data_IF_458957248345
#
_entry.id   IF_458957248345
#
_cell.length_a   1.000
_cell.length_b   1.000
_cell.length_c   1.000
_cell.angle_alpha   90.00
_cell.angle_beta   90.00
_cell.angle_gamma   90.00
#
_symmetry.space_group_name_H-M   'P 1'
#
loop_
_entity.id
_entity.type
_entity.pdbx_description
1 polymer ?
#
# COMPACT_ATOMS: atom_id res chain seq x y z
N UNK A 1 -13.61 -6.83 31.19
CA UNK A 1 -13.75 -7.44 30.07
C UNK A 1 -15.60 -6.48 29.46
N UNK A 2 -14.65 -5.66 28.54
CA UNK A 2 -15.50 -4.57 27.97
C UNK A 2 -14.70 -4.23 26.40
N UNK A 3 -14.97 -3.73 25.24
CA UNK A 3 -14.92 -3.52 24.47
C UNK A 3 -15.06 -4.87 23.76
N UNK A 4 -15.86 -5.87 23.00
CA UNK A 4 -15.94 -6.48 22.32
C UNK A 4 -17.25 -5.72 21.62
N UNK A 5 -17.71 -4.49 21.12
CA UNK A 5 -18.77 -3.54 20.51
C UNK A 5 -18.91 -2.37 19.44
N UNK A 6 -17.55 -2.97 18.82
CA UNK A 6 -17.46 -1.61 17.52
C UNK A 6 -16.96 -3.00 16.62
N UNK A 7 -17.25 -3.72 16.02
CA UNK A 7 -17.03 -4.35 14.75
C UNK A 7 -18.70 -5.02 14.66
N UNK A 8 -19.95 -4.32 14.83
CA UNK A 8 -20.96 -4.89 14.05
C UNK A 8 -21.68 -4.23 13.46
N UNK A 9 -21.65 -2.83 13.73
CA UNK A 9 -22.78 -1.36 13.14
C UNK A 9 -21.96 -1.29 11.45
N UNK A 10 -20.89 -1.82 11.02
CA UNK A 10 -20.51 -1.12 9.87
C UNK A 10 -20.43 -2.24 8.51
N UNK A 11 -20.65 -3.61 9.31
CA UNK A 11 -20.95 -4.83 8.26
C UNK A 11 -21.97 -5.19 8.04
N UNK A 12 -23.31 -4.45 8.80
CA UNK A 12 -24.57 -4.83 8.55
C UNK A 12 -25.22 -3.55 7.78
N UNK A 13 -24.83 -2.57 7.08
CA UNK A 13 -25.15 -1.65 6.15
C UNK A 13 -25.07 -2.34 4.63
N UNK A 14 -24.09 -3.21 4.63
CA UNK A 14 -23.56 -3.73 3.41
C UNK A 14 -24.15 -5.18 3.29
N UNK A 15 -24.33 -5.70 3.99
CA UNK A 15 -24.92 -7.74 3.79
C UNK A 15 -26.39 -7.43 3.45
N UNK A 16 -27.00 -6.28 3.95
CA UNK A 16 -28.49 -5.61 3.56
C UNK A 16 -28.84 -5.85 1.61
N UNK A 17 -27.92 -4.99 1.13
CA UNK A 17 -27.84 -4.92 0.16
C UNK A 17 -27.39 -5.93 -1.23
N UNK A 18 -27.15 -7.15 -0.55
CA UNK A 18 -26.69 -8.12 -1.43
C UNK A 18 -27.79 -8.77 -1.82
N UNK A 19 -28.62 -9.13 -0.57
CA UNK A 19 -29.46 -10.06 -0.94
C UNK A 19 -30.94 -9.65 -1.21
N UNK A 20 -30.89 -8.29 -2.23
CA UNK A 20 -31.91 -8.44 -2.97
C UNK A 20 -32.32 -8.37 -3.82
N UNK A 21 -31.53 -8.47 -5.14
CA UNK A 21 -30.70 -8.90 -6.49
C UNK A 21 -30.57 -10.46 -7.11
N UNK A 22 -30.41 -11.10 -6.06
CA UNK A 22 -30.29 -12.61 -6.42
C UNK A 22 -31.80 -13.54 -7.23
N UNK A 23 -32.85 -13.32 -7.16
CA UNK A 23 -34.16 -13.61 -7.75
C UNK A 23 -34.71 -12.74 -8.59
N UNK A 24 -33.76 -11.77 -9.89
CA UNK A 24 -34.46 -10.76 -10.53
C UNK A 24 -33.71 -11.47 -12.19
N UNK A 25 -33.05 -12.11 -12.32
CA UNK A 25 -32.58 -12.90 -13.55
C UNK A 25 -32.81 -14.12 -13.94
N UNK A 26 -34.02 -15.09 -13.66
CA UNK A 26 -34.70 -15.85 -14.11
C UNK A 26 -35.38 -15.72 -14.88
N UNK A 27 -35.29 -14.96 -16.07
CA UNK A 27 -36.85 -15.12 -17.33
C UNK A 27 -36.17 -14.93 -18.23
N UNK A 28 -36.23 -15.69 -19.48
CA UNK A 28 -35.97 -15.40 -20.67
C UNK A 28 -37.18 -14.52 -21.67
N UNK A 29 -36.65 -13.89 -22.44
CA UNK A 29 -37.96 -13.05 -23.67
C UNK A 29 -36.45 -12.63 -24.48
N UNK A 30 -36.61 -13.71 -25.13
CA UNK A 30 -35.81 -13.28 -26.93
C UNK A 30 -36.02 -12.25 -27.37
N UNK A 31 -35.64 -10.95 -27.32
CA UNK A 31 -35.48 -9.37 -28.27
C UNK A 31 -34.14 -9.77 -29.17
N UNK A 32 -33.92 -10.22 -30.47
CA UNK A 32 -33.13 -9.65 -31.70
C UNK A 32 -32.19 -8.87 -31.12
N UNK A 33 -31.44 -8.73 -30.45
CA UNK A 33 -30.05 -7.51 -30.75
C UNK A 33 -29.62 -8.01 -31.95
N UNK A 34 -29.54 -7.01 -32.93
CA UNK A 34 -28.93 -6.63 -34.25
C UNK A 34 -27.48 -6.65 -33.38
N UNK A 35 -26.40 -6.94 -33.85
CA UNK A 35 -24.87 -6.77 -33.76
C UNK A 35 -24.54 -6.00 -35.04
N UNK A 36 -24.28 -5.12 -34.25
CA UNK A 36 -23.44 -4.37 -35.19
C UNK A 36 -22.09 -4.67 -35.79
N UNK A 37 -21.66 -4.84 -36.31
CA UNK A 37 -20.48 -5.35 -37.06
C UNK A 37 -19.01 -4.09 -36.90
N UNK A 38 -18.61 -4.38 -35.39
CA UNK A 38 -17.51 -3.11 -35.73
C UNK A 38 -15.98 -3.95 -35.83
N UNK A 39 -15.43 -3.41 -37.28
CA UNK A 39 -14.62 -4.31 -37.95
C UNK A 39 -13.63 -3.29 -37.64
N UNK A 40 -12.36 -3.86 -37.25
CA UNK A 40 -11.40 -3.99 -36.71
C UNK A 40 -10.59 -3.71 -37.97
N UNK A 41 -10.08 -1.96 -38.48
CA UNK A 41 -9.08 -2.40 -39.46
C UNK A 41 -7.32 -2.79 -38.66
N UNK A 42 -7.21 -3.83 -39.51
CA UNK A 42 -5.71 -4.29 -39.03
C UNK A 42 -4.87 -3.81 -40.05
N UNK A 43 -3.93 -2.18 -39.60
CA UNK A 43 -2.66 -1.82 -39.87
C UNK A 43 -1.46 -2.70 -39.96
N UNK A 44 -1.06 -3.14 -41.56
CA UNK A 44 -0.35 -3.99 -41.53
C UNK A 44 1.32 -3.17 -41.69
N UNK A 45 1.65 -3.73 -40.73
CA UNK A 45 3.23 -3.22 -40.41
C UNK A 45 4.35 -4.38 -41.46
N UNK A 46 4.71 -2.98 -42.65
CA UNK A 46 5.66 -3.67 -43.34
C UNK A 46 7.43 -3.61 -42.89
N UNK A 47 8.11 -5.13 -42.89
CA UNK A 47 8.88 -5.34 -43.00
C UNK A 47 10.18 -5.05 -43.92
N UNK A 48 10.81 -4.17 -43.66
CA UNK A 48 11.97 -3.37 -44.25
C UNK A 48 13.23 -4.78 -44.55
N UNK A 49 13.72 -5.33 -45.33
CA UNK A 49 14.81 -6.14 -45.42
C UNK A 49 15.93 -5.53 -46.00
N UNK A 50 16.89 -5.16 -45.38
CA UNK A 50 18.14 -4.45 -45.83
C UNK A 50 19.56 -5.26 -45.23
N UNK A 51 19.82 -6.21 -46.14
CA UNK A 51 21.24 -6.86 -45.99
C UNK A 51 22.28 -6.06 -46.10
N UNK A 52 23.41 -6.15 -45.51
CA UNK A 52 24.69 -6.02 -46.04
C UNK A 52 25.72 -6.86 -44.73
N UNK A 53 26.85 -7.63 -45.98
CA UNK A 53 27.81 -8.73 -45.45
C UNK A 53 28.84 -8.38 -45.94
N UNK A 54 29.78 -8.32 -44.33
CA UNK A 54 31.27 -7.78 -44.47
C UNK A 54 31.96 -9.54 -44.09
N UNK A 55 32.66 -9.95 -44.71
CA UNK A 55 33.39 -11.30 -43.83
C UNK A 55 35.21 -10.42 -43.34
N UNK A 56 35.44 -11.69 -42.34
CA UNK A 56 37.00 -12.39 -41.61
C UNK A 56 36.95 -11.03 -41.12
N UNK A 57 38.21 -11.96 -39.99
CA UNK A 57 38.79 -12.96 -39.37
C UNK A 57 39.01 -12.96 -37.73
N UNK A 58 39.09 -14.24 -37.35
CA UNK A 58 39.56 -14.76 -36.20
C UNK A 58 40.61 -13.60 -35.22
N UNK A 59 40.31 -13.45 -34.28
CA UNK A 59 41.29 -14.38 -33.18
C UNK A 59 40.52 -14.53 -31.44
N UNK A 60 40.67 -16.11 -31.85
CA UNK A 60 40.86 -16.78 -30.35
C UNK A 60 41.74 -16.39 -28.91
N UNK A 61 41.11 -15.49 -28.22
CA UNK A 61 42.19 -15.73 -26.76
C UNK A 61 41.40 -15.34 -25.51
N UNK A 62 41.81 -16.89 -25.45
CA UNK A 62 40.62 -17.38 -24.30
C UNK A 62 41.56 -16.15 -22.86
N UNK A 63 40.37 -15.62 -21.90
CA UNK A 63 40.48 -15.52 -20.57
C UNK A 63 39.43 -15.95 -20.09
N UNK A 64 39.31 -17.31 -19.62
CA UNK A 64 38.49 -17.73 -18.29
C UNK A 64 38.78 -16.70 -17.54
N UNK A 65 37.66 -15.66 -16.93
CA UNK A 65 37.74 -15.28 -15.22
C UNK A 65 36.17 -15.85 -15.06
N UNK A 66 36.37 -16.41 -14.06
CA UNK A 66 34.91 -17.29 -13.38
C UNK A 66 34.86 -16.19 -12.27
N UNK A 67 34.42 -15.17 -12.70
CA UNK A 67 33.85 -14.12 -11.57
C UNK A 67 31.85 -15.18 -11.70
N UNK A 68 32.14 -15.89 -10.25
CA UNK A 68 31.19 -16.65 -9.82
C UNK A 68 30.94 -15.17 -8.73
N UNK A 69 30.09 -14.16 -8.86
CA UNK A 69 29.98 -12.99 -7.99
C UNK A 69 28.31 -13.82 -8.01
N UNK A 70 28.13 -13.76 -6.26
CA UNK A 70 27.10 -14.32 -5.74
C UNK A 70 25.92 -12.94 -6.34
N UNK A 71 25.08 -12.81 -7.22
CA UNK A 71 23.85 -11.92 -7.23
C UNK A 71 23.84 -11.21 -5.85
N UNK A 72 24.07 -10.30 -5.31
CA UNK A 72 23.92 -9.23 -4.01
C UNK A 72 22.81 -9.25 -4.10
N UNK A 73 21.81 -9.79 -3.68
CA UNK A 73 20.08 -9.72 -3.11
C UNK A 73 20.51 -7.86 -2.87
N UNK A 74 19.97 -7.06 -4.13
CA UNK A 74 19.66 -6.32 -4.07
C UNK A 74 18.44 -5.96 -2.85
N UNK A 75 18.81 -5.56 -1.74
CA UNK A 75 17.19 -5.61 -0.92
C UNK A 75 16.53 -4.40 -1.58
N UNK A 76 15.03 -4.51 -2.03
CA UNK A 76 14.14 -3.76 -2.20
C UNK A 76 13.71 -2.98 -1.31
N UNK A 77 14.10 -1.86 -1.24
CA UNK A 77 13.55 -0.81 0.28
C UNK A 77 12.01 -0.56 -0.34
N UNK A 78 11.25 -1.25 1.01
CA UNK A 78 9.59 -0.75 1.01
C UNK A 78 9.82 0.37 1.18
N UNK A 79 8.64 1.21 0.33
CA UNK A 79 8.19 2.15 0.07
C UNK A 79 6.89 2.51 0.95
N UNK A 80 7.08 2.92 2.28
CA UNK A 80 5.34 3.67 2.67
C UNK A 80 4.88 5.19 2.01
N UNK A 81 3.79 4.48 2.11
CA UNK A 81 3.14 6.22 1.90
C UNK A 81 2.44 6.64 3.65
N UNK A 82 2.55 8.37 3.49
CA UNK A 82 1.39 8.79 4.50
C UNK A 82 0.47 9.69 3.81
N UNK A 83 -0.97 9.55 4.04
CA UNK A 83 -1.54 10.26 3.24
C UNK A 83 -2.91 10.98 4.47
N UNK A 84 -3.00 12.23 4.44
CA UNK A 84 -3.83 13.15 5.36
C UNK A 84 -4.75 13.70 4.39
N UNK A 85 -5.96 12.74 4.36
CA UNK A 85 -7.09 13.20 3.06
C UNK A 85 -7.70 14.85 3.82
N UNK A 86 -8.03 15.75 3.17
CA UNK A 86 -8.66 16.67 3.06
C UNK A 86 -10.43 16.78 2.73
N UNK A 87 -10.33 15.62 1.65
CA UNK A 87 -11.39 16.05 0.81
C UNK A 87 -11.35 13.79 0.44
N UNK A 88 -12.87 13.91 -0.45
CA UNK A 88 -13.26 12.48 -0.41
C UNK A 88 -12.56 12.35 -1.88
N UNK A 89 -11.99 13.28 -2.50
CA UNK A 89 -11.11 12.55 -3.84
C UNK A 89 -9.55 11.83 -3.46
N UNK A 90 -9.19 12.35 -2.33
CA UNK A 90 -7.86 11.58 -1.87
C UNK A 90 -7.91 10.35 -1.48
N UNK A 91 -9.19 9.62 -1.65
CA UNK A 91 -9.30 8.21 -1.32
C UNK A 91 -9.35 7.61 -2.55
N UNK A 92 -9.22 8.23 -3.95
CA UNK A 92 -8.68 7.39 -5.09
C UNK A 92 -6.87 7.34 -4.97
N UNK A 93 -6.20 8.36 -4.54
CA UNK A 93 -5.06 8.57 -4.19
C UNK A 93 -4.34 7.09 -3.59
N UNK A 94 -5.14 6.92 -2.43
CA UNK A 94 -4.95 5.62 -1.24
C UNK A 94 -4.97 4.47 -2.53
N UNK A 95 -6.28 4.26 -2.82
CA UNK A 95 -6.50 3.37 -3.50
C UNK A 95 -5.10 2.75 -4.54
N UNK A 96 -4.67 3.99 -5.34
CA UNK A 96 -3.53 3.96 -6.51
C UNK A 96 -2.28 3.10 -5.74
N UNK A 97 -1.93 4.10 -4.34
CA UNK A 97 -0.57 3.60 -3.48
C UNK A 97 -0.84 1.98 -3.68
N UNK A 98 -2.11 1.58 -2.97
CA UNK A 98 -2.41 0.06 -2.64
C UNK A 98 -2.40 -0.58 -3.61
N UNK A 99 -2.97 -0.12 -4.93
CA UNK A 99 -2.49 -1.04 -6.26
C UNK A 99 -1.28 -1.30 -6.48
N UNK A 100 -0.68 -0.62 -6.15
CA UNK A 100 0.99 -0.36 -6.40
C UNK A 100 1.93 -1.29 -5.48
N UNK A 101 0.85 -1.91 -4.79
CA UNK A 101 1.65 -2.84 -3.64
C UNK A 101 2.45 -2.21 -2.34
N UNK A 102 1.85 -0.57 -2.04
CA UNK A 102 2.32 0.22 -1.07
C UNK A 102 1.44 0.42 -0.17
N UNK A 103 2.16 0.08 1.38
CA UNK A 103 1.00 0.70 2.45
C UNK A 103 0.66 1.93 2.69
N UNK A 104 0.15 2.05 3.23
CA UNK A 104 -0.41 3.35 3.40
C UNK A 104 -1.29 3.52 4.83
N UNK A 105 -0.65 4.70 5.19
CA UNK A 105 -1.35 5.60 6.46
C UNK A 105 -2.06 6.47 6.62
N UNK A 106 -3.03 6.16 6.57
CA UNK A 106 -3.96 7.75 6.77
C UNK A 106 -4.50 8.30 7.82
N UNK A 107 -4.25 9.42 8.34
CA UNK A 107 -4.34 10.31 9.16
C UNK A 107 -5.61 11.37 9.36
N UNK A 108 -6.87 11.12 9.95
CA UNK A 108 -7.90 12.08 9.40
C UNK A 108 -7.90 12.84 10.76
N UNK A 109 -7.07 13.38 11.11
CA UNK A 109 -6.80 14.60 12.41
C UNK A 109 -8.06 15.67 11.98
N UNK A 110 -7.37 15.79 10.81
CA UNK A 110 -7.26 17.37 9.94
C UNK A 110 -9.27 17.32 8.61
N UNK A 111 -9.44 15.30 8.78
CA UNK A 111 -11.02 15.76 8.34
C UNK A 111 -11.96 15.28 8.73
N UNK A 112 -12.90 16.02 8.02
CA UNK A 112 -14.21 15.90 8.36
C UNK A 112 -14.69 14.79 8.80
N UNK A 113 -15.80 14.30 9.76
CA UNK A 113 -16.19 13.05 9.88
C UNK A 113 -17.15 12.65 8.94
N UNK A 114 -17.64 13.61 7.85
CA UNK A 114 -18.67 12.92 6.97
C UNK A 114 -17.84 12.43 5.66
N UNK A 115 -16.91 13.22 5.70
CA UNK A 115 -15.68 12.82 4.52
C UNK A 115 -15.02 11.78 5.21
N UNK A 116 -14.56 11.46 6.41
CA UNK A 116 -13.52 10.40 6.74
C UNK A 116 -14.11 9.05 6.66
N UNK A 117 -15.72 9.17 6.58
CA UNK A 117 -16.42 7.75 6.49
C UNK A 117 -16.31 7.52 5.10
N UNK A 118 -16.33 8.26 4.34
CA UNK A 118 -16.82 7.77 2.75
C UNK A 118 -15.45 7.44 2.34
N UNK A 119 -14.08 8.08 2.43
CA UNK A 119 -12.99 7.53 2.30
C UNK A 119 -12.36 6.00 3.10
N UNK A 120 -12.97 5.78 4.44
CA UNK A 120 -13.37 4.80 4.76
C UNK A 120 -13.85 3.50 3.82
N UNK A 121 -14.89 3.97 3.75
CA UNK A 121 -15.74 3.20 2.66
C UNK A 121 -14.97 2.74 1.53
N UNK A 122 -14.33 3.65 0.67
CA UNK A 122 -14.10 2.82 -0.62
C UNK A 122 -12.52 2.84 -0.55
N UNK A 123 -11.73 2.70 0.65
CA UNK A 123 -10.60 2.35 0.74
C UNK A 123 -10.62 0.57 1.23
N UNK A 124 -11.78 0.59 2.03
CA UNK A 124 -12.11 -0.45 2.52
C UNK A 124 -12.30 -1.79 1.38
N UNK A 125 -13.00 -0.89 0.15
CA UNK A 125 -13.38 -1.82 -1.50
C UNK A 125 -12.30 -1.55 -1.75
N UNK A 126 -11.51 -0.50 -1.94
CA UNK A 126 -9.89 -1.22 -2.90
C UNK A 126 -8.80 -2.05 -1.99
N UNK A 127 -9.10 -2.00 -0.98
CA UNK A 127 -8.04 -2.79 -0.11
C UNK A 127 -8.57 -4.42 -0.23
N UNK A 128 -10.00 -4.34 -0.05
CA UNK A 128 -10.80 -5.66 -0.41
C UNK A 128 -9.92 -6.29 -2.12
N UNK A 129 -10.10 -5.07 -2.75
CA UNK A 129 -9.84 -5.78 -3.96
C UNK A 129 -8.31 -5.98 -4.14
N UNK A 130 -7.64 -5.59 -3.40
CA UNK A 130 -5.77 -5.94 -3.47
C UNK A 130 -5.91 -7.17 -2.10
N UNK A 131 -6.53 -8.23 -1.75
CA UNK A 131 -6.36 -9.00 -0.82
C UNK A 131 -5.50 -8.09 0.07
N UNK A 132 -6.00 -7.44 0.40
CA UNK A 132 -5.20 -6.03 2.03
C UNK A 132 -6.07 -6.31 2.53
N UNK A 133 -5.11 -5.77 3.81
CA UNK A 133 -6.01 -5.62 5.12
C UNK A 133 -6.16 -4.11 5.51
N UNK A 134 -7.22 -3.07 6.12
CA UNK A 134 -7.48 -2.06 6.87
C UNK A 134 -7.28 -2.20 8.05
N UNK A 135 -6.46 -1.57 8.96
CA UNK A 135 -6.38 -1.60 10.70
C UNK A 135 -6.42 -0.29 11.50
N UNK A 136 -7.46 -0.13 12.39
CA UNK A 136 -7.47 1.44 12.85
C UNK A 136 -5.99 1.08 14.10
N UNK A 137 -5.33 2.00 13.89
CA UNK A 137 -4.07 1.92 14.72
C UNK A 137 -4.04 3.37 15.71
N UNK A 138 -5.00 4.15 15.61
CA UNK A 138 -5.39 5.17 16.68
C UNK A 138 -6.60 5.48 16.78
N UNK A 139 -7.12 6.86 17.20
CA UNK A 139 -8.31 7.43 17.10
C UNK A 139 -8.77 7.99 15.50
N UNK A 140 -7.89 7.96 14.79
CA UNK A 140 -7.79 8.96 13.70
C UNK A 140 -6.89 8.28 12.48
N UNK A 141 -6.39 7.04 13.27
CA UNK A 141 -5.30 6.94 12.37
C UNK A 141 -5.22 5.12 11.73
N UNK A 142 -5.79 5.39 10.43
CA UNK A 142 -5.34 4.14 10.01
C UNK A 142 -4.29 3.49 9.02
N UNK A 143 -3.90 1.96 8.92
CA UNK A 143 -2.99 1.63 8.28
C UNK A 143 -3.71 0.60 7.45
N UNK A 144 -3.64 0.55 5.91
CA UNK A 144 -3.26 0.06 4.69
C UNK A 144 -2.50 -0.78 4.22
N UNK A 145 -2.14 -2.33 4.13
CA UNK A 145 -1.24 -2.92 3.78
C UNK A 145 -2.16 -3.58 2.59
N UNK A 146 -1.26 -3.98 1.26
CA UNK A 146 -1.35 -4.90 0.53
C UNK A 146 -1.02 -6.26 1.34
N UNK A 147 -1.63 -7.42 0.40
CA UNK A 147 -1.07 -8.67 0.31
C UNK A 147 -0.04 -8.83 0.70
N UNK A 148 1.02 -8.75 0.40
CA UNK A 148 2.66 -8.30 0.49
C UNK A 148 3.23 -7.90 1.80
N UNK A 149 2.26 -7.45 2.70
CA UNK A 149 2.40 -7.31 4.05
C UNK A 149 1.89 -7.60 5.51
N UNK A 150 2.59 -8.34 6.04
CA UNK A 150 2.49 -8.98 7.42
C UNK A 150 2.14 -7.82 7.75
N UNK A 151 0.76 -7.61 9.03
CA UNK A 151 0.75 -6.77 10.04
C UNK A 151 0.51 -7.74 11.43
N UNK A 152 1.23 -7.15 12.08
CA UNK A 152 1.62 -7.82 13.66
C UNK A 152 1.35 -6.81 14.66
N UNK A 153 0.00 -7.58 15.75
CA UNK A 153 -0.53 -6.07 16.35
C UNK A 153 -0.33 -6.92 17.94
N UNK A 154 1.23 -7.03 18.00
CA UNK A 154 1.96 -7.30 19.39
C UNK A 154 1.25 -6.72 20.08
N UNK A 155 1.28 -6.48 21.78
CA UNK A 155 0.99 -5.70 22.91
C UNK A 155 2.38 -5.90 23.02
N UNK A 156 3.73 -4.67 22.65
CA UNK A 156 4.48 -4.68 23.39
C UNK A 156 4.51 -4.25 24.83
N UNK A 157 5.39 -5.36 25.65
CA UNK A 157 5.03 -4.92 27.37
C UNK A 157 6.29 -3.50 27.50
N UNK A 158 5.47 -2.53 27.66
CA UNK A 158 6.05 -1.50 28.40
C UNK A 158 6.45 -1.37 29.98
N UNK A 159 6.19 -2.66 30.36
CA UNK A 159 6.30 -2.47 31.66
C UNK A 159 7.35 -2.08 31.92
N UNK A 160 8.19 -2.49 31.34
CA UNK A 160 10.03 -2.65 31.42
C UNK A 160 10.58 -0.97 31.16
N UNK A 161 9.37 -0.07 30.82
CA UNK A 161 9.52 1.41 30.20
C UNK A 161 9.11 2.15 31.41
N UNK A 162 9.38 2.47 32.43
CA UNK A 162 9.10 3.02 34.21
C UNK A 162 9.57 4.00 33.85
N UNK A 163 8.14 5.37 33.19
CA UNK A 163 8.28 6.74 32.80
C UNK A 163 9.15 7.44 33.61
N UNK A 164 10.38 7.31 34.50
CA UNK A 164 11.02 7.92 35.09
C UNK A 164 11.92 8.62 33.98
N UNK A 165 12.71 9.67 33.70
CA UNK A 165 13.19 10.25 32.94
C UNK A 165 14.75 9.73 33.57
N UNK A 166 15.69 8.87 32.88
CA UNK A 166 16.82 8.87 33.20
C UNK A 166 17.26 10.08 34.64
N UNK A 167 17.46 10.24 35.49
CA UNK A 167 18.39 10.94 36.33
C UNK A 167 19.42 11.61 35.82
N UNK A 168 20.09 12.39 34.89
CA UNK A 168 21.36 13.00 34.28
C UNK A 168 21.79 13.56 35.79
N UNK A 169 22.55 13.00 36.74
CA UNK A 169 23.30 13.73 38.25
C UNK A 169 24.75 14.34 37.24
N UNK A 170 23.96 15.71 37.36
CA UNK A 170 25.29 16.61 36.27
C UNK A 170 26.03 16.63 37.61
N UNK A 171 27.29 16.17 37.27
CA UNK A 171 28.39 16.86 38.14
C UNK A 171 28.66 18.50 38.74
N UNK A 172 28.18 18.95 39.71
CA UNK A 172 28.70 20.23 40.41
C UNK A 172 29.95 20.62 39.20
N UNK A 173 29.51 21.56 38.70
CA UNK A 173 30.53 22.37 38.15
C UNK A 173 31.84 23.32 39.55
N UNK A 174 32.21 22.64 40.04
CA UNK A 174 33.82 23.30 40.96
C UNK A 174 34.06 24.47 40.80
N UNK A 175 33.75 25.43 40.64
CA UNK A 175 34.50 26.42 40.77
C UNK A 175 35.47 26.72 41.70
N UNK A 176 36.50 26.69 41.01
CA UNK A 176 38.46 26.69 42.08
C UNK A 176 38.20 28.19 41.69
N UNK A 177 37.14 29.14 42.38
CA UNK A 177 37.69 30.45 42.87
C UNK A 177 39.17 30.67 43.70
N UNK A 178 40.24 30.13 43.59
CA UNK A 178 41.28 30.51 44.19
C UNK A 178 41.70 32.51 43.22
N UNK A 179 41.30 32.96 44.62
CA UNK A 179 41.55 34.72 44.62
C UNK A 179 43.10 34.52 45.38
N UNK A 180 43.74 34.59 44.68
CA UNK A 180 44.91 35.10 45.10
C UNK A 180 45.13 36.74 45.89
N UNK A 181 45.39 36.92 47.38
CA UNK A 181 45.81 38.46 47.53
C UNK A 181 46.50 38.33 48.60
#
# INVERSE_FOLDING_TARGET
MENVIIEEEYIMGLKGLLNRTANLLGGGSQDEFETDDYGYETDEYEAEEERQVQPRRNSLAAHAGNNAGYPTRQEKKLQMMIVEPESFSDAKTIADYLRQRKPVVINFEATDSEVTKRVIDFVSGATYAVDGRIQRVGKDIFLCAPDNILIDKGKPDYSGFSATPPSFSMPADNHDGSSQT
#
